data_IF_917531067551
#
_entry.id   IF_917531067551
#
_cell.length_a   1.000
_cell.length_b   1.000
_cell.length_c   1.000
_cell.angle_alpha   90.00
_cell.angle_beta   90.00
_cell.angle_gamma   90.00
#
_symmetry.space_group_name_H-M   'P 1'
#
loop_
_entity.id
_entity.type
_entity.pdbx_description
1 polymer ?
#
# COMPACT_ATOMS: atom_id res chain seq x y z
N UNK A 1 1.32 26.94 8.60
CA UNK A 1 0.97 25.49 7.96
C UNK A 1 1.86 24.86 7.44
N UNK A 2 1.61 23.43 7.52
CA UNK A 2 2.46 22.36 7.37
C UNK A 2 2.31 22.54 5.70
N UNK A 3 3.81 22.75 4.27
CA UNK A 3 3.47 22.33 3.03
C UNK A 3 2.52 21.20 2.83
N UNK A 4 1.55 21.46 1.50
CA UNK A 4 0.95 20.56 1.13
C UNK A 4 1.75 19.75 0.40
N UNK A 5 1.66 18.38 1.28
CA UNK A 5 2.47 17.48 0.35
C UNK A 5 2.04 16.81 -0.82
N UNK A 6 2.29 16.81 -1.47
CA UNK A 6 2.34 16.60 -2.79
C UNK A 6 1.64 15.40 -3.35
N UNK A 7 2.33 14.12 -2.57
CA UNK A 7 1.89 12.94 -2.29
C UNK A 7 0.66 12.80 -1.61
N UNK A 8 0.16 13.29 -0.57
CA UNK A 8 -0.96 13.25 0.24
C UNK A 8 -2.02 13.88 -0.77
N UNK A 9 -1.79 14.47 -1.58
CA UNK A 9 -3.11 14.69 -2.50
C UNK A 9 -3.20 13.64 -3.24
N UNK A 10 -2.55 12.54 -4.09
CA UNK A 10 -2.27 11.39 -4.82
C UNK A 10 -2.64 10.84 -3.95
N UNK A 11 -2.93 10.22 -2.85
CA UNK A 11 -3.30 9.27 -2.06
C UNK A 11 -4.92 9.40 -1.42
N UNK A 12 -5.65 10.50 -1.84
CA UNK A 12 -7.01 10.77 -1.62
C UNK A 12 -8.28 9.31 -2.92
N UNK A 13 -8.11 8.25 -1.58
CA UNK A 13 -8.95 7.25 -2.43
C UNK A 13 -10.20 7.11 -2.38
N UNK A 14 -10.65 6.72 -3.57
CA UNK A 14 -12.28 6.73 -3.88
C UNK A 14 -12.42 5.45 -3.57
N UNK A 15 -13.47 5.38 -2.45
CA UNK A 15 -14.10 3.40 -2.10
C UNK A 15 -14.80 3.06 -3.63
N UNK A 16 -14.37 2.12 -4.30
CA UNK A 16 -15.05 1.28 -5.19
C UNK A 16 -14.80 1.56 -6.53
N UNK A 17 -13.89 2.41 -6.99
CA UNK A 17 -13.60 2.76 -8.51
C UNK A 17 -11.93 1.17 -8.76
N UNK A 18 -12.81 1.01 -10.16
CA UNK A 18 -12.18 -0.12 -10.53
C UNK A 18 -10.81 0.47 -11.32
N UNK A 19 -10.27 1.39 -11.37
CA UNK A 19 -8.87 1.62 -10.96
C UNK A 19 -8.36 2.87 -9.99
N UNK A 20 -7.74 2.19 -9.48
CA UNK A 20 -7.28 3.42 -8.12
C UNK A 20 -6.16 3.85 -8.50
N UNK A 21 -6.46 5.24 -9.15
CA UNK A 21 -5.21 6.35 -9.40
C UNK A 21 -3.70 5.88 -8.49
N UNK A 22 -3.76 4.72 -7.57
CA UNK A 22 -2.79 4.79 -6.28
C UNK A 22 -1.52 4.62 -6.57
N UNK A 23 -1.60 3.30 -7.22
CA UNK A 23 -0.69 2.65 -7.96
C UNK A 23 0.25 3.44 -8.67
N UNK A 24 -0.73 4.17 -9.81
CA UNK A 24 0.36 5.13 -10.68
C UNK A 24 1.18 6.36 -10.14
N UNK A 25 0.17 6.60 -8.92
CA UNK A 25 1.35 7.81 -8.60
C UNK A 25 2.59 7.32 -7.33
N UNK A 26 2.50 6.14 -6.98
CA UNK A 26 3.35 5.11 -6.47
C UNK A 26 4.38 5.04 -7.34
N UNK A 27 4.25 4.72 -8.30
CA UNK A 27 4.89 4.15 -9.50
C UNK A 27 5.30 5.53 -10.45
N UNK A 28 5.02 6.75 -10.68
CA UNK A 28 4.34 7.73 -11.00
C UNK A 28 6.20 8.92 -9.92
N UNK A 29 6.10 8.58 -8.71
CA UNK A 29 7.06 8.66 -7.79
C UNK A 29 7.94 8.88 -7.78
N UNK A 30 8.24 7.91 -8.18
CA UNK A 30 9.59 6.85 -7.75
C UNK A 30 10.27 7.44 -9.50
N UNK A 31 9.60 7.12 -10.84
CA UNK A 31 9.88 7.18 -11.69
C UNK A 31 10.70 9.27 -11.63
N UNK A 32 9.95 9.94 -10.62
CA UNK A 32 10.19 11.10 -10.69
C UNK A 32 11.36 11.13 -9.83
N UNK A 33 11.94 11.00 -8.95
CA UNK A 33 12.84 10.68 -8.35
C UNK A 33 14.24 9.79 -8.61
N UNK A 34 13.82 8.73 -9.47
CA UNK A 34 14.85 8.02 -9.86
C UNK A 34 15.51 9.25 -11.20
N UNK A 35 14.27 9.67 -12.01
CA UNK A 35 14.78 10.94 -13.24
C UNK A 35 15.75 12.16 -12.82
N UNK A 36 15.40 12.21 -11.11
CA UNK A 36 16.60 13.35 -10.97
C UNK A 36 17.86 12.89 -10.52
N UNK A 37 18.04 11.51 -10.89
CA UNK A 37 19.66 10.59 -10.43
C UNK A 37 19.57 10.66 -9.16
N UNK A 38 19.23 10.52 -8.14
CA UNK A 38 19.11 10.25 -6.92
C UNK A 38 20.21 8.70 -6.53
N UNK A 39 21.25 9.23 -6.09
CA UNK A 39 21.85 8.20 -6.17
C UNK A 39 22.36 6.70 -5.85
N UNK A 40 21.34 6.62 -4.51
CA UNK A 40 21.20 5.72 -3.50
C UNK A 40 20.20 4.69 -3.96
N UNK A 41 18.76 5.32 -4.35
CA UNK A 41 17.72 4.68 -5.14
C UNK A 41 18.75 4.14 -6.47
N UNK A 42 19.09 4.70 -7.17
CA UNK A 42 19.80 4.20 -8.59
C UNK A 42 20.39 2.80 -8.39
N UNK A 43 21.37 3.08 -7.54
CA UNK A 43 22.04 2.08 -6.74
C UNK A 43 21.29 0.80 -6.18
N UNK A 44 20.30 1.06 -5.76
CA UNK A 44 19.73 -0.08 -5.47
C UNK A 44 18.76 -0.86 -6.67
N UNK A 45 18.37 -0.07 -7.27
CA UNK A 45 17.43 -0.40 -8.56
C UNK A 45 18.59 -1.32 -9.48
N UNK A 46 20.05 -0.64 -9.75
CA UNK A 46 21.17 -0.82 -10.51
C UNK A 46 21.30 -2.39 -10.10
N UNK A 47 21.78 -2.57 -8.87
CA UNK A 47 22.69 -4.10 -7.82
C UNK A 47 21.24 -4.99 -8.02
N UNK A 48 19.91 -4.52 -7.85
CA UNK A 48 19.03 -5.61 -8.26
C UNK A 48 18.73 -6.07 -9.54
N UNK A 49 19.22 -5.18 -10.74
CA UNK A 49 18.86 -5.53 -12.29
C UNK A 49 20.13 -6.05 -12.92
N UNK A 50 21.45 -6.19 -12.00
CA UNK A 50 22.84 -6.02 -12.41
C UNK A 50 23.08 -5.28 -13.31
N UNK A 51 22.86 -4.36 -13.23
CA UNK A 51 23.37 -2.63 -13.82
C UNK A 51 24.98 -2.21 -13.00
N UNK A 52 25.03 -2.52 -11.99
CA UNK A 52 26.05 -2.74 -11.01
C UNK A 52 26.30 -0.92 -10.95
N UNK A 53 27.31 0.36 -11.17
CA UNK A 53 27.72 0.87 -11.29
C UNK A 53 27.57 1.37 -12.64
N UNK A 54 27.03 1.44 -13.21
CA UNK A 54 26.11 1.95 -14.94
C UNK A 54 25.48 3.55 -14.27
N UNK A 55 25.27 4.53 -14.50
CA UNK A 55 24.75 5.67 -14.60
C UNK A 55 22.97 5.10 -15.02
N UNK A 56 22.00 5.61 -14.57
CA UNK A 56 21.10 5.71 -14.77
C UNK A 56 20.88 6.81 -15.98
N UNK A 57 20.40 6.39 -17.43
CA UNK A 57 20.34 7.27 -18.38
C UNK A 57 19.02 7.66 -18.76
N UNK A 58 17.78 7.01 -18.99
CA UNK A 58 16.49 7.12 -19.20
C UNK A 58 15.65 6.24 -18.42
N UNK A 59 14.44 6.94 -17.35
CA UNK A 59 12.56 6.15 -16.84
C UNK A 59 12.17 6.32 -17.73
N UNK A 60 11.47 5.45 -17.98
CA UNK A 60 9.89 5.62 -18.68
C UNK A 60 9.00 4.79 -17.85
N UNK A 61 7.76 5.67 -17.60
CA UNK A 61 6.47 5.47 -17.10
C UNK A 61 5.47 4.48 -17.71
N UNK A 62 5.27 3.57 -17.56
CA UNK A 62 4.04 2.70 -18.49
C UNK A 62 4.51 2.46 -19.59
N UNK A 63 5.65 2.24 -19.73
CA UNK A 63 6.20 1.53 -21.24
C UNK A 63 5.53 0.77 -21.61
N UNK A 64 5.07 0.64 -22.99
CA UNK A 64 4.48 -0.99 -23.87
C UNK A 64 6.17 -1.67 -23.98
N UNK A 65 5.36 -2.57 -23.77
CA UNK A 65 6.22 -3.73 -23.84
C UNK A 65 6.38 -4.63 -25.43
N UNK A 66 6.41 -4.42 -26.37
CA UNK A 66 6.43 -5.16 -27.65
C UNK A 66 4.44 -5.52 -27.43
N UNK A 67 4.09 -6.85 -27.45
CA UNK A 67 2.57 -7.60 -27.05
C UNK A 67 2.49 -8.04 -25.69
N UNK A 68 3.80 -7.76 -25.18
CA UNK A 68 3.67 -8.16 -23.68
C UNK A 68 2.85 -7.69 -22.41
N UNK A 69 2.56 -6.53 -22.67
CA UNK A 69 2.07 -5.46 -22.10
C UNK A 69 2.10 -3.99 -22.26
N UNK A 70 2.05 -3.43 -20.94
CA UNK A 70 2.31 -2.42 -20.45
C UNK A 70 3.61 -2.68 -18.60
N UNK A 71 4.41 -2.51 -19.10
CA UNK A 71 5.09 -2.58 -17.83
C UNK A 71 5.49 -1.38 -16.66
N UNK A 72 5.48 -1.31 -15.20
CA UNK A 72 5.28 -0.25 -14.34
C UNK A 72 6.44 0.36 -14.76
N UNK A 73 8.00 0.42 -14.70
CA UNK A 73 8.75 1.29 -15.29
C UNK A 73 9.74 0.14 -16.24
N UNK A 74 10.43 1.25 -17.21
CA UNK A 74 11.90 0.87 -18.31
C UNK A 74 12.56 1.79 -17.64
N UNK A 75 13.81 1.35 -17.36
CA UNK A 75 15.27 1.61 -16.87
C UNK A 75 16.37 1.98 -17.46
N UNK A 76 17.05 2.80 -18.25
CA UNK A 76 17.67 2.14 -19.08
C UNK A 76 19.13 2.75 -18.78
N UNK A 77 20.44 1.83 -18.59
CA UNK A 77 21.61 2.50 -18.27
C UNK A 77 22.47 3.08 -19.49
N UNK A 78 23.45 3.88 -18.84
CA UNK A 78 24.60 4.55 -19.93
C UNK A 78 24.91 3.62 -20.87
N UNK A 79 25.21 1.82 -20.13
CA UNK A 79 25.99 1.16 -21.06
C UNK A 79 25.04 0.28 -21.86
N UNK A 80 23.85 0.46 -22.06
CA UNK A 80 22.94 -0.03 -22.90
C UNK A 80 21.86 -0.62 -22.03
N UNK A 81 22.23 -1.19 -20.87
CA UNK A 81 21.57 -2.50 -20.04
C UNK A 81 20.16 -1.89 -20.21
N UNK A 82 19.16 -2.46 -20.05
CA UNK A 82 17.67 -2.09 -19.76
C UNK A 82 17.25 -3.39 -18.29
N UNK A 83 16.36 -2.63 -17.76
CA UNK A 83 15.74 -3.41 -16.63
C UNK A 83 14.17 -2.88 -16.52
N UNK A 84 13.01 -3.76 -16.66
CA UNK A 84 11.89 -3.85 -16.40
C UNK A 84 12.02 -4.13 -14.79
N UNK A 85 10.83 -3.26 -14.50
CA UNK A 85 10.29 -2.64 -13.05
C UNK A 85 9.01 -2.93 -12.83
N UNK A 86 8.53 -3.92 -12.18
CA UNK A 86 7.02 -4.24 -11.79
C UNK A 86 6.77 -3.80 -10.02
N UNK A 87 5.87 -3.16 -9.98
CA UNK A 87 5.45 -2.55 -8.85
C UNK A 87 4.80 -2.92 -8.33
N UNK A 88 4.39 -3.34 -7.15
CA UNK A 88 3.62 -3.62 -6.21
C UNK A 88 3.18 -3.15 -4.97
N UNK A 89 1.99 -2.81 -4.82
CA UNK A 89 0.86 -1.92 -3.83
C UNK A 89 0.59 -2.92 -2.82
N UNK A 90 -0.44 -4.01 -3.43
CA UNK A 90 -1.03 -4.78 -2.63
C UNK A 90 -0.57 -6.19 -3.45
N UNK A 91 -1.59 -7.10 -2.73
CA UNK A 91 -0.69 -8.49 -2.74
C UNK A 91 -0.86 -8.81 -4.27
N UNK A 92 0.51 -9.51 -4.80
CA UNK A 92 0.48 -9.76 -6.57
C UNK A 92 -0.29 -10.93 -6.59
N UNK A 93 -1.41 -10.42 -8.30
CA UNK A 93 -2.10 -11.67 -9.35
C UNK A 93 -0.85 -12.47 -9.53
N UNK A 94 -1.03 -13.54 -9.43
CA UNK A 94 0.02 -14.52 -9.98
C UNK A 94 -0.12 -14.18 -11.56
N UNK A 95 1.06 -14.22 -12.50
CA UNK A 95 1.62 -15.50 -13.10
C UNK A 95 2.06 -15.24 -14.32
N UNK A 96 1.22 -14.57 -15.52
CA UNK A 96 0.77 -14.58 -17.07
C UNK A 96 2.02 -13.12 -17.24
N UNK A 97 2.03 -12.18 -16.90
CA UNK A 97 2.76 -10.81 -17.28
C UNK A 97 3.94 -11.12 -17.49
N UNK A 98 4.33 -11.69 -16.30
CA UNK A 98 5.96 -11.82 -15.63
C UNK A 98 6.54 -12.66 -17.15
N UNK A 99 6.59 -13.83 -17.61
CA UNK A 99 6.63 -15.02 -18.70
C UNK A 99 6.47 -14.04 -19.67
N UNK A 100 5.59 -13.15 -20.15
CA UNK A 100 5.90 -12.26 -21.19
C UNK A 100 6.27 -11.51 -21.45
N UNK A 101 6.70 -10.71 -20.19
CA UNK A 101 7.60 -9.63 -20.56
C UNK A 101 9.21 -10.24 -20.44
N UNK A 102 9.45 -11.11 -19.71
CA UNK A 102 10.92 -11.61 -19.92
C UNK A 102 11.04 -12.31 -21.24
N UNK A 103 10.41 -12.72 -22.07
CA UNK A 103 10.65 -12.92 -23.57
C UNK A 103 10.31 -12.20 -24.46
N UNK A 104 9.63 -10.98 -24.53
CA UNK A 104 9.98 -9.73 -25.17
C UNK A 104 10.85 -8.59 -24.94
N UNK A 105 11.65 -9.00 -23.73
CA UNK A 105 12.51 -7.95 -23.36
C UNK A 105 13.83 -9.10 -23.54
N UNK A 106 13.85 -10.33 -23.78
CA UNK A 106 15.37 -10.87 -23.89
C UNK A 106 15.37 -10.64 -26.42
N UNK A 107 14.04 -10.34 -26.62
CA UNK A 107 14.38 -10.10 -28.14
C UNK A 107 14.94 -8.99 -28.24
N UNK A 108 15.17 -7.71 -27.01
CA UNK A 108 15.79 -6.44 -27.51
C UNK A 108 16.93 -6.40 -26.69
N UNK A 109 17.85 -7.25 -25.48
CA UNK A 109 18.93 -7.22 -24.97
C UNK A 109 18.91 -8.87 -24.39
N UNK A 110 20.15 -9.80 -24.68
CA UNK A 110 20.36 -10.62 -23.98
C UNK A 110 20.34 -10.63 -22.12
N UNK A 111 21.12 -9.11 -21.98
CA UNK A 111 20.88 -8.91 -20.82
C UNK A 111 20.55 -8.17 -19.93
N UNK A 112 18.99 -8.15 -20.30
CA UNK A 112 17.98 -7.24 -19.97
C UNK A 112 17.70 -7.92 -18.52
N UNK A 113 17.62 -6.80 -17.26
CA UNK A 113 17.39 -6.94 -15.64
C UNK A 113 15.51 -7.27 -15.73
N UNK A 114 15.36 -7.96 -14.60
CA UNK A 114 14.37 -7.92 -14.08
C UNK A 114 13.54 -7.30 -12.46
N UNK A 115 12.94 -6.71 -11.92
CA UNK A 115 12.89 -6.39 -10.57
C UNK A 115 11.51 -6.42 -10.32
N UNK A 116 11.24 -6.55 -9.07
CA UNK A 116 9.58 -6.27 -8.79
C UNK A 116 9.78 -5.85 -7.28
N UNK A 117 9.49 -4.73 -6.91
CA UNK A 117 8.88 -3.93 -5.71
C UNK A 117 8.00 -4.22 -5.51
N UNK A 118 8.16 -4.21 -4.01
CA UNK A 118 6.74 -5.02 -3.49
C UNK A 118 7.14 -4.50 -1.69
N UNK A 119 6.07 -5.52 -1.12
CA UNK A 119 5.90 -5.32 0.55
C UNK A 119 6.96 -6.28 0.97
N UNK A 120 6.77 -7.41 0.36
CA UNK A 120 7.88 -8.55 0.44
C UNK A 120 7.44 -9.47 -0.57
N UNK A 121 8.08 -9.09 -1.78
CA UNK A 121 8.12 -9.65 -3.26
C UNK A 121 8.96 -10.64 -2.69
N UNK A 122 7.84 -12.31 -3.51
CA UNK A 122 9.62 -13.49 -3.81
C UNK A 122 8.96 -13.92 -4.89
N UNK A 123 9.89 -13.57 -5.89
CA UNK A 123 9.44 -13.19 -7.30
C UNK A 123 10.54 -14.93 -7.57
N UNK A 124 9.93 -15.59 -8.72
CA UNK A 124 10.90 -16.84 -9.65
C UNK A 124 11.95 -16.10 -10.27
N UNK A 125 13.18 -16.28 -10.61
CA UNK A 125 14.39 -15.89 -11.37
C UNK A 125 13.72 -15.86 -12.43
N UNK A 126 14.19 -14.73 -13.58
CA UNK A 126 15.35 -14.50 -12.95
C UNK A 126 15.07 -13.07 -12.50
N UNK A 127 13.93 -12.72 -12.20
CA UNK A 127 13.42 -11.50 -10.99
C UNK A 127 13.80 -11.33 -9.98
N UNK A 128 14.50 -10.27 -9.83
CA UNK A 128 15.15 -10.16 -8.19
C UNK A 128 13.88 -8.88 -7.46
N UNK A 129 13.83 -9.32 -5.83
CA UNK A 129 12.92 -8.89 -5.22
C UNK A 129 13.95 -7.04 -4.71
N UNK A 130 12.87 -6.30 -4.75
CA UNK A 130 13.31 -4.89 -4.02
C UNK A 130 12.13 -4.73 -3.09
N UNK A 131 12.52 -4.09 -1.65
CA UNK A 131 11.39 -3.83 -0.56
C UNK A 131 10.88 -2.30 -0.72
N UNK A 132 9.76 -2.05 -0.34
CA UNK A 132 9.23 -0.23 -0.39
C UNK A 132 9.99 0.06 1.34
N UNK A 133 10.75 -0.80 1.69
CA UNK A 133 11.26 -0.67 3.51
C UNK A 133 12.97 0.02 2.30
N UNK A 134 13.33 -1.09 1.70
CA UNK A 134 14.63 -0.80 1.03
C UNK A 134 15.11 1.18 0.16
N UNK A 135 13.43 0.88 -0.53
CA UNK A 135 13.07 2.31 -1.02
C UNK A 135 13.34 3.60 0.02
N UNK A 136 12.37 3.22 0.90
CA UNK A 136 12.50 4.60 2.42
C UNK A 136 14.01 4.72 2.68
N UNK A 137 14.68 3.29 3.08
CA UNK A 137 16.50 3.69 3.30
C UNK A 137 17.20 3.94 2.32
N UNK A 138 17.23 3.97 1.35
CA UNK A 138 17.76 4.60 0.19
C UNK A 138 17.27 6.10 -0.39
N UNK A 139 16.32 6.22 0.83
CA UNK A 139 15.93 8.14 0.77
C UNK A 139 16.27 8.50 2.03
N UNK A 140 17.01 8.10 3.00
CA UNK A 140 16.74 8.60 4.42
C UNK A 140 17.55 9.47 4.49
N UNK A 141 17.67 10.47 4.70
CA UNK A 141 18.99 12.02 5.10
C UNK A 141 18.68 12.24 3.63
N UNK A 142 18.24 12.19 2.80
CA UNK A 142 18.22 12.75 1.11
C UNK A 142 17.74 14.22 1.86
N UNK A 143 18.34 15.16 1.11
CA UNK A 143 17.93 16.69 1.26
C UNK A 143 17.08 17.62 0.39
N UNK A 144 16.40 16.84 -0.50
CA UNK A 144 15.84 17.36 -1.55
C UNK A 144 14.53 16.71 -0.90
N UNK A 145 13.63 18.07 -0.71
CA UNK A 145 12.28 18.00 0.38
C UNK A 145 11.21 16.91 -0.41
N UNK A 146 11.41 16.62 -1.97
CA UNK A 146 10.33 15.96 -2.67
C UNK A 146 10.92 14.37 -2.19
N UNK A 147 12.04 14.03 -2.22
CA UNK A 147 12.53 12.86 -1.72
C UNK A 147 11.79 12.51 -0.41
N UNK A 148 11.85 13.55 0.56
CA UNK A 148 11.76 13.33 2.12
C UNK A 148 9.91 13.26 2.22
N UNK A 149 9.27 14.12 1.22
CA UNK A 149 7.51 14.25 1.27
C UNK A 149 7.61 12.45 0.32
N UNK A 150 8.13 12.09 -0.53
CA UNK A 150 8.07 10.38 -1.17
C UNK A 150 8.23 9.54 -0.01
N UNK A 151 9.38 9.75 0.71
CA UNK A 151 9.55 8.76 1.77
C UNK A 151 8.63 8.60 2.81
N UNK A 152 7.99 9.74 2.85
CA UNK A 152 6.96 9.68 4.40
C UNK A 152 5.35 9.08 3.88
N UNK A 153 5.46 9.49 2.53
CA UNK A 153 4.09 8.78 1.88
C UNK A 153 4.37 7.22 1.67
N UNK A 154 5.81 6.67 1.35
CA UNK A 154 5.70 5.44 1.46
C UNK A 154 5.31 4.72 2.89
N UNK A 155 6.39 5.18 3.93
CA UNK A 155 5.99 5.21 5.26
C UNK A 155 4.79 5.02 5.66
N UNK A 156 3.44 6.23 5.54
CA UNK A 156 2.58 6.12 5.63
C UNK A 156 1.60 5.27 5.03
N UNK A 157 1.63 5.57 3.32
CA UNK A 157 0.64 5.33 2.61
C UNK A 157 0.34 3.91 2.11
N UNK A 158 1.63 3.10 2.03
CA UNK A 158 1.98 1.75 1.41
C UNK A 158 2.45 1.24 2.53
N UNK A 159 3.14 1.47 3.14
CA UNK A 159 3.88 0.80 4.50
C UNK A 159 2.57 0.72 5.63
N UNK A 160 2.02 1.60 6.36
CA UNK A 160 1.30 1.67 7.47
C UNK A 160 2.01 1.99 8.81
N UNK A 161 2.99 2.45 8.76
CA UNK A 161 4.12 2.69 9.66
C UNK A 161 4.00 4.27 10.16
N UNK A 162 3.19 4.91 10.18
CA UNK A 162 2.91 6.30 10.10
C UNK A 162 1.49 6.69 10.98
N UNK A 163 1.25 7.51 12.34
CA UNK A 163 0.22 7.58 13.24
C UNK A 163 -0.35 8.65 12.01
N UNK A 164 -1.87 8.22 12.02
CA UNK A 164 -3.06 8.80 10.88
C UNK A 164 -3.67 9.41 11.64
N UNK A 165 -4.15 10.39 11.20
CA UNK A 165 -5.07 11.81 11.73
C UNK A 165 -6.50 11.50 11.37
N UNK A 166 -7.35 11.56 12.23
CA UNK A 166 -8.81 11.14 11.48
C UNK A 166 -9.29 11.70 10.25
N UNK A 167 -8.64 13.07 9.97
CA UNK A 167 -9.24 13.47 8.87
C UNK A 167 -8.49 12.32 7.55
N UNK A 168 -6.90 12.28 7.65
CA UNK A 168 -5.89 11.31 6.86
C UNK A 168 -6.82 10.03 7.00
N UNK A 169 -7.26 9.33 7.41
CA UNK A 169 -8.45 7.93 7.99
C UNK A 169 -9.24 8.00 7.04
N UNK A 170 -9.87 9.10 6.92
CA UNK A 170 -10.94 9.52 5.93
C UNK A 170 -10.64 9.72 4.35
N UNK A 171 -9.83 10.42 4.74
CA UNK A 171 -9.32 10.95 3.08
C UNK A 171 -7.93 10.05 2.15
N UNK A 172 -7.98 9.53 3.11
CA UNK A 172 -6.41 9.10 2.15
C UNK A 172 -6.50 7.31 2.37
N UNK A 173 -5.47 6.78 1.60
CA UNK A 173 -5.27 4.99 2.51
C UNK A 173 -4.76 4.92 3.15
N UNK A 174 -3.71 6.16 4.21
CA UNK A 174 -3.39 5.60 5.29
C UNK A 174 -3.84 4.75 6.23
N UNK A 175 -5.25 4.61 6.46
CA UNK A 175 -6.36 3.81 7.20
C UNK A 175 -6.31 2.34 6.76
N UNK A 176 -6.33 2.37 5.88
CA UNK A 176 -5.92 0.64 4.66
C UNK A 176 -4.82 0.19 5.04
N UNK A 177 -3.21 1.17 4.53
CA UNK A 177 -2.21 0.94 4.51
C UNK A 177 -1.96 0.13 6.49
N UNK A 178 -2.68 1.32 7.17
CA UNK A 178 -2.61 0.65 8.76
C UNK A 178 -3.03 -0.51 8.86
N UNK A 179 -4.39 -0.69 8.74
CA UNK A 179 -4.86 -2.06 8.86
C UNK A 179 -4.10 -3.37 7.82
N UNK A 180 -3.86 -3.11 6.65
CA UNK A 180 -2.91 -4.43 5.84
C UNK A 180 -1.47 -4.71 6.87
N UNK A 181 -1.11 -3.32 7.07
CA UNK A 181 0.39 -3.86 7.97
C UNK A 181 0.05 -4.33 8.83
N UNK A 182 -1.02 -4.57 9.81
CA UNK A 182 -1.10 -4.48 11.37
C UNK A 182 -1.63 -6.06 10.98
N UNK A 183 -2.72 -6.12 10.22
CA UNK A 183 -3.12 -7.48 9.96
C UNK A 183 -1.49 -8.71 9.34
N UNK A 184 -0.75 -8.32 8.50
CA UNK A 184 0.60 -9.00 8.22
C UNK A 184 1.02 -9.50 9.14
N UNK A 185 1.21 -8.19 9.69
CA UNK A 185 2.34 -8.34 11.02
C UNK A 185 1.81 -9.39 12.29
N UNK A 186 1.12 -9.57 12.56
CA UNK A 186 -0.16 -10.32 13.66
C UNK A 186 -0.51 -11.59 13.29
N UNK A 187 -0.83 -11.89 11.38
CA UNK A 187 -1.32 -12.92 11.46
C UNK A 187 -0.50 -13.75 10.32
N UNK A 188 0.55 -13.08 9.63
CA UNK A 188 1.40 -13.56 8.70
C UNK A 188 1.17 -12.72 7.59
N UNK A 189 2.34 -12.66 6.56
CA UNK A 189 2.14 -11.93 5.04
C UNK A 189 1.33 -12.43 4.48
N UNK A 190 1.22 -13.57 4.31
CA UNK A 190 -0.52 -14.07 3.39
C UNK A 190 -1.21 -14.15 3.40
N UNK A 191 -1.80 -13.62 4.86
CA UNK A 191 -3.16 -12.79 5.16
C UNK A 191 -4.18 -12.38 4.35
N UNK A 192 -5.05 -13.15 3.58
CA UNK A 192 -6.09 -12.35 3.07
C UNK A 192 -6.77 -10.90 3.52
N UNK A 193 -6.38 -10.06 3.04
CA UNK A 193 -7.61 -9.22 3.48
C UNK A 193 -8.03 -7.83 2.31
N UNK A 194 -8.96 -7.21 2.89
CA UNK A 194 -9.69 -5.91 1.75
C UNK A 194 -10.07 -5.16 2.09
N UNK A 195 -9.90 -3.79 1.56
CA UNK A 195 -10.84 -2.76 1.55
C UNK A 195 -11.81 -2.61 2.09
N UNK A 196 -12.60 -2.05 2.98
CA UNK A 196 -14.59 -1.93 3.15
C UNK A 196 -13.88 -0.67 3.72
N UNK A 197 -15.37 0.42 2.81
CA UNK A 197 -15.83 1.55 2.96
C UNK A 197 -16.80 1.59 2.80
N UNK A 198 -17.74 2.31 3.82
CA UNK A 198 -19.63 2.57 3.21
C UNK A 198 -19.41 3.53 2.38
N UNK A 199 -20.20 3.71 1.66
CA UNK A 199 -20.24 4.71 0.54
C UNK A 199 -20.33 6.55 1.13
N UNK A 200 -19.91 7.36 1.15
CA UNK A 200 -20.14 8.66 1.97
C UNK A 200 -21.73 9.42 2.13
N UNK A 201 -21.84 9.40 3.21
CA UNK A 201 -23.57 10.44 3.27
C UNK A 201 -23.31 12.13 3.93
N UNK A 202 -23.22 12.90 3.34
CA UNK A 202 -22.85 13.97 3.04
C UNK A 202 -21.10 14.31 3.89
N UNK A 203 -20.43 13.75 2.89
CA UNK A 203 -19.42 13.78 3.20
C UNK A 203 -18.77 12.98 4.27
N UNK A 204 -19.51 11.98 4.98
CA UNK A 204 -19.20 11.44 5.99
C UNK A 204 -19.39 9.72 5.79
N UNK A 205 -18.51 8.93 6.35
CA UNK A 205 -18.50 7.36 6.09
C UNK A 205 -19.21 7.00 7.45
N UNK A 206 -19.79 5.60 7.20
CA UNK A 206 -20.59 5.03 8.42
C UNK A 206 -19.35 4.30 8.43
N UNK A 207 -18.66 3.68 7.99
CA UNK A 207 -17.36 2.84 8.38
C UNK A 207 -16.26 3.12 7.13
N UNK A 208 -14.85 3.09 7.51
CA UNK A 208 -14.36 2.71 6.67
C UNK A 208 -12.74 1.58 7.61
N UNK A 209 -12.12 1.08 6.71
CA UNK A 209 -11.07 -0.32 7.75
C UNK A 209 -10.97 -1.61 6.90
N UNK A 210 -10.06 -2.30 7.53
CA UNK A 210 -9.86 -3.80 6.59
C UNK A 210 -10.26 -4.72 6.96
N UNK A 211 -11.43 -5.35 6.11
CA UNK A 211 -11.99 -6.90 6.33
C UNK A 211 -10.62 -8.03 5.95
N UNK A 212 -10.60 -8.91 7.05
CA UNK A 212 -9.33 -9.73 6.82
C UNK A 212 -9.71 -11.41 7.49
N UNK A 213 -9.08 -12.38 7.13
CA UNK A 213 -9.31 -13.47 7.03
C UNK A 213 -8.34 -14.31 8.00
N UNK A 214 -8.67 -14.97 9.12
CA UNK A 214 -7.87 -15.56 10.15
C UNK A 214 -7.28 -16.82 9.68
N UNK A 215 -8.28 -17.58 8.99
CA UNK A 215 -7.86 -18.92 8.77
C UNK A 215 -8.07 -18.81 6.58
N UNK A 216 -7.64 -20.07 6.30
CA UNK A 216 -7.44 -19.78 5.49
C UNK A 216 -8.52 -20.33 4.29
N UNK A 217 -9.31 -20.21 5.08
CA UNK A 217 -10.73 -20.58 3.93
C UNK A 217 -11.57 -19.52 3.05
N UNK A 218 -10.56 -18.59 2.87
CA UNK A 218 -11.19 -17.21 2.01
C UNK A 218 -12.34 -16.61 2.55
N UNK A 219 -12.88 -17.19 3.63
CA UNK A 219 -14.12 -15.98 4.22
C UNK A 219 -13.57 -15.04 5.11
N UNK A 220 -13.97 -13.85 4.86
CA UNK A 220 -13.41 -12.55 5.80
C UNK A 220 -14.01 -12.70 7.39
N UNK A 221 -13.54 -12.84 7.91
CA UNK A 221 -14.04 -13.33 9.73
C UNK A 221 -14.49 -12.00 10.48
N UNK A 222 -12.97 -10.95 9.98
CA UNK A 222 -13.04 -10.10 11.13
C UNK A 222 -12.85 -8.50 9.72
N UNK A 223 -13.08 -7.38 11.15
CA UNK A 223 -12.71 -6.32 10.11
C UNK A 223 -12.73 -5.55 11.31
N UNK A 224 -11.15 -4.74 11.16
CA UNK A 224 -10.83 -3.50 11.57
C UNK A 224 -10.91 -2.11 10.94
N UNK A 225 -11.40 -1.28 12.00
CA UNK A 225 -11.21 0.42 11.35
C UNK A 225 -12.20 1.14 12.53
N UNK A 226 -12.42 2.17 11.57
CA UNK A 226 -13.36 3.21 12.20
C UNK A 226 -14.65 3.15 11.68
N UNK A 227 -15.65 3.58 12.94
CA UNK A 227 -17.05 3.57 12.55
C UNK A 227 -17.64 4.74 13.38
N UNK A 228 -18.74 5.01 12.69
CA UNK A 228 -19.67 6.42 13.01
C UNK A 228 -20.38 5.76 14.05
N UNK A 229 -20.33 5.80 15.42
CA UNK A 229 -21.34 5.35 16.12
C UNK A 229 -22.80 6.20 16.24
N UNK A 230 -22.90 7.42 15.19
CA UNK A 230 -24.42 7.98 15.28
C UNK A 230 -24.73 8.29 14.06
N UNK A 231 -26.36 8.31 14.44
CA UNK A 231 -27.42 8.71 12.93
C UNK A 231 -28.51 9.70 13.73
N UNK A 232 -27.84 10.90 12.92
CA UNK A 232 -27.22 11.69 11.73
C UNK A 232 -25.78 11.07 12.03
N UNK A 233 -25.12 10.82 11.04
CA UNK A 233 -23.42 10.98 11.05
C UNK A 233 -22.45 12.02 11.21
N UNK A 234 -22.29 11.58 12.10
CA UNK A 234 -21.04 13.36 13.10
C UNK A 234 -19.60 12.55 12.78
N UNK A 235 -18.66 13.49 12.89
CA UNK A 235 -17.25 13.74 13.03
C UNK A 235 -17.00 12.57 14.23
N UNK A 236 -17.33 11.48 15.19
CA UNK A 236 -17.25 11.35 16.08
C UNK A 236 -17.50 10.01 15.76
N UNK A 237 -15.79 9.46 15.53
CA UNK A 237 -15.43 8.14 14.75
C UNK A 237 -14.60 7.31 16.00
N UNK A 238 -15.14 5.92 15.77
CA UNK A 238 -14.72 4.88 17.15
C UNK A 238 -13.69 3.96 16.50
N UNK A 239 -12.46 3.96 16.83
CA UNK A 239 -11.34 2.53 16.42
C UNK A 239 -11.86 1.25 17.16
N UNK A 240 -12.62 0.53 16.26
CA UNK A 240 -12.87 -0.55 16.51
C UNK A 240 -12.53 -1.81 15.92
N UNK A 241 -12.79 -3.09 16.21
CA UNK A 241 -12.66 -4.53 15.82
C UNK A 241 -14.20 -5.14 15.61
N UNK A 242 -14.34 -5.88 14.96
CA UNK A 242 -15.41 -6.37 14.57
C UNK A 242 -15.08 -7.79 14.08
N UNK A 243 -16.13 -9.41 14.29
CA UNK A 243 -16.00 -10.14 14.25
C UNK A 243 -17.63 -10.80 13.80
N UNK A 244 -17.49 -11.45 12.74
CA UNK A 244 -18.68 -12.12 12.10
C UNK A 244 -19.10 -13.44 12.96
N UNK A 245 -18.56 -14.54 13.55
CA UNK A 245 -18.54 -15.28 14.69
C UNK A 245 -18.13 -14.83 15.63
N UNK A 246 -18.56 -15.20 16.79
CA UNK A 246 -18.14 -15.15 18.00
C UNK A 246 -18.22 -13.93 19.17
N UNK A 247 -17.41 -14.42 19.98
CA UNK A 247 -17.37 -12.89 21.42
C UNK A 247 -16.58 -12.07 20.80
N UNK A 248 -15.98 -11.04 21.05
CA UNK A 248 -14.68 -10.77 21.11
C UNK A 248 -14.75 -10.34 22.95
N UNK A 249 -13.12 -10.03 23.29
CA UNK A 249 -13.14 -9.72 24.97
C UNK A 249 -13.45 -7.92 24.65
N UNK A 250 -13.66 -7.50 25.89
CA UNK A 250 -14.14 -6.26 26.19
C UNK A 250 -15.49 -5.52 25.29
N UNK A 251 -16.64 -6.69 25.41
CA UNK A 251 -17.49 -6.52 24.06
C UNK A 251 -18.30 -4.93 24.06
N UNK A 252 -18.60 -4.12 22.93
CA UNK A 252 -19.19 -3.11 22.69
C UNK A 252 -20.49 -3.36 22.37
N UNK A 253 -20.80 -2.28 22.25
CA UNK A 253 -22.34 -2.38 21.61
C UNK A 253 -22.26 -1.97 20.16
N UNK A 254 -23.16 -2.83 19.39
CA UNK A 254 -22.86 -2.62 17.66
C UNK A 254 -23.39 -1.02 17.06
N UNK A 255 -22.37 -0.58 16.53
CA UNK A 255 -22.58 0.59 16.23
C UNK A 255 -23.90 0.60 15.22
N UNK A 256 -24.83 1.75 15.81
CA UNK A 256 -25.93 2.19 14.90
C UNK A 256 -26.39 2.53 13.27
N UNK A 257 -24.74 3.08 13.57
CA UNK A 257 -24.55 3.49 11.90
C UNK A 257 -24.33 2.26 11.14
N UNK A 258 -23.93 1.26 11.47
CA UNK A 258 -24.12 0.21 10.03
C UNK A 258 -25.24 -0.54 9.81
N UNK A 259 -25.99 -0.31 10.50
CA UNK A 259 -27.35 -0.89 10.35
C UNK A 259 -27.34 -2.48 10.14
N UNK A 260 -27.66 -3.00 8.96
CA UNK A 260 -27.71 -4.65 8.55
C UNK A 260 -26.38 -5.51 8.53
N UNK A 261 -25.68 -4.56 9.51
CA UNK A 261 -24.27 -5.31 9.46
C UNK A 261 -24.08 -6.69 10.47
N UNK A 262 -24.35 -8.21 10.15
CA UNK A 262 -24.72 -8.89 10.95
C UNK A 262 -24.13 -9.81 12.09
N UNK A 263 -23.07 -8.88 12.06
CA UNK A 263 -21.53 -9.28 12.54
C UNK A 263 -21.95 -9.31 13.96
N UNK A 264 -21.20 -10.33 14.86
CA UNK A 264 -21.51 -11.10 16.25
C UNK A 264 -20.93 -10.73 17.42
N UNK A 265 -19.39 -9.94 17.36
CA UNK A 265 -18.76 -9.86 18.14
C UNK A 265 -18.07 -8.21 17.55
N UNK A 266 -18.30 -7.03 18.52
CA UNK A 266 -17.74 -5.95 18.82
C UNK A 266 -16.66 -5.28 19.75
N UNK A 267 -15.75 -5.17 19.47
CA UNK A 267 -14.76 -4.58 20.70
C UNK A 267 -14.24 -2.94 20.22
N UNK A 268 -13.48 -2.57 20.95
CA UNK A 268 -12.69 -0.87 20.43
C UNK A 268 -12.47 -0.33 21.95
N UNK A 269 -11.38 0.37 21.34
CA UNK A 269 -10.65 1.48 21.51
C UNK A 269 -10.81 2.87 22.28
N UNK A 270 -12.46 2.93 21.41
CA UNK A 270 -13.47 3.98 21.99
C UNK A 270 -13.18 5.49 20.92
N UNK A 271 -13.32 6.27 21.26
CA UNK A 271 -13.24 7.89 20.36
C UNK A 271 -12.02 7.92 19.54
N UNK A 272 -11.73 7.89 18.39
CA UNK A 272 -10.53 8.87 17.78
C UNK A 272 -10.38 10.26 17.98
N UNK A 273 -9.82 10.64 19.04
CA UNK A 273 -9.14 12.25 19.23
C UNK A 273 -8.19 12.40 19.07
N UNK A 274 -7.08 11.46 19.00
CA UNK A 274 -5.86 11.29 18.71
C UNK A 274 -5.57 10.67 17.76
N UNK A 275 -4.33 10.97 16.58
CA UNK A 275 -4.32 9.96 15.79
C UNK A 275 -3.90 8.45 16.00
N UNK A 276 -4.26 7.49 15.06
CA UNK A 276 -4.22 6.01 15.42
C UNK A 276 -2.89 6.05 14.78
N UNK A 277 -2.59 4.83 15.53
CA UNK A 277 -1.06 4.58 15.97
C UNK A 277 -1.15 2.68 15.43
N UNK A 278 0.39 2.77 14.67
CA UNK A 278 0.28 0.54 14.62
C UNK A 278 -0.28 -0.10 15.96
N UNK A 279 -0.02 0.13 17.05
CA UNK A 279 0.38 -0.05 18.26
C UNK A 279 -1.43 -0.44 18.36
N UNK A 280 -2.39 1.04 18.33
CA UNK A 280 -3.64 0.82 18.55
C UNK A 280 -3.94 -0.61 17.81
N UNK A 281 -3.52 -0.72 16.59
CA UNK A 281 -4.77 -1.55 15.87
C UNK A 281 -3.60 -3.07 16.54
N UNK A 282 -2.57 -2.88 17.13
CA UNK A 282 -2.08 -4.34 17.47
C UNK A 282 -2.72 -4.65 19.09
N UNK A 283 -2.77 -4.05 19.67
CA UNK A 283 -3.58 -3.85 20.94
C UNK A 283 -5.18 -4.19 20.40
N UNK A 284 -5.85 -3.98 19.73
CA UNK A 284 -7.47 -4.84 19.03
C UNK A 284 -7.14 -6.04 18.49
N UNK A 285 -6.11 -6.38 17.62
CA UNK A 285 -5.43 -7.76 16.75
C UNK A 285 -5.50 -8.45 17.88
N UNK A 286 -4.56 -8.38 19.25
CA UNK A 286 -4.44 -9.11 20.00
C UNK A 286 -5.47 -9.26 20.79
N UNK A 287 -6.93 -9.20 20.48
CA UNK A 287 -8.54 -9.63 21.49
C UNK A 287 -8.62 -10.90 20.31
N UNK A 288 -8.15 -11.42 19.55
CA UNK A 288 -8.67 -12.07 18.19
C UNK A 288 -7.60 -13.25 19.13
#
# INVERSE_FOLDING_TARGET
MRPTNLFSLLSTYQPGSQATPFENYCTSGLAHILSRGHHMLSALFSQAGGAHNEPLATVEVQPRIADAGVADLLLTYEGGRRLIVEVQIERPVPGESFVEFERAARDWSIDAGFVVLGLNPRPDPPWQAVRWIDVVEALDDDPDPISQQYRDFVLGDILGLSPTTLEEALGSNRLFALGGAAVRRRFGEDTMYANAASKPTGGRHRYTGTMFATTDLSEMDFWIGIVNETVPLGEHYHLMLAAKHGELPEQRKHPRALGDWSWQGWTGLGRVVRPITPADFDRLLARI
#
